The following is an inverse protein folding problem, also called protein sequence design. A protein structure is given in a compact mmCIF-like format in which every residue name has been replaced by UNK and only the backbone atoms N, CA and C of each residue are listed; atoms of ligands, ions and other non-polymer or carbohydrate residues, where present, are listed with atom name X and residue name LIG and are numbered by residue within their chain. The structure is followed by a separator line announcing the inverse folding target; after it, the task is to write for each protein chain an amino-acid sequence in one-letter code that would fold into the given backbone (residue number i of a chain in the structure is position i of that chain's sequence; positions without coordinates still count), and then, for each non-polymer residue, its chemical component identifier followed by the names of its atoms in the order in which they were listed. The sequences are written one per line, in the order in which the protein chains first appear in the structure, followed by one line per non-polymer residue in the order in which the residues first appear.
data_IF_799848494973
#
_entry.id   IF_799848494973
#
_cell.length_a   1.000
_cell.length_b   1.000
_cell.length_c   1.000
_cell.angle_alpha   90.00
_cell.angle_beta   90.00
_cell.angle_gamma   90.00
#
_symmetry.space_group_name_H-M   'P 1'
#
loop_
_entity.id
_entity.type
_entity.pdbx_description
1 polymer ?
#
# COMPACT_ATOMS: atom_id res chain seq x y z
N UNK A 1 -40.14 25.74 -37.84
CA UNK A 1 -41.12 24.44 -38.10
C UNK A 1 -40.23 23.18 -36.56
N UNK A 2 -41.37 23.69 -35.95
CA UNK A 2 -40.95 23.01 -34.16
C UNK A 2 -41.40 21.46 -34.04
N UNK A 3 -40.89 20.89 -34.00
CA UNK A 3 -40.88 19.58 -34.04
C UNK A 3 -40.59 18.83 -32.15
N UNK A 4 -41.08 18.87 -31.72
CA UNK A 4 -41.45 18.53 -29.58
C UNK A 4 -40.23 17.09 -29.15
N UNK A 5 -39.67 17.27 -28.49
CA UNK A 5 -38.76 16.63 -27.51
C UNK A 5 -39.72 16.09 -26.96
N UNK A 6 -39.21 14.73 -26.85
CA UNK A 6 -39.95 13.48 -25.72
C UNK A 6 -39.41 13.92 -24.43
N UNK A 7 -40.65 13.79 -23.51
CA UNK A 7 -40.33 13.79 -21.75
C UNK A 7 -39.97 12.56 -21.66
N UNK A 8 -39.08 11.94 -20.48
CA UNK A 8 -38.51 11.07 -19.72
C UNK A 8 -38.99 10.23 -18.62
N UNK A 9 -39.49 9.15 -19.77
CA UNK A 9 -40.07 7.81 -18.98
C UNK A 9 -39.57 7.99 -17.81
N UNK A 10 -39.92 7.36 -16.36
CA UNK A 10 -39.44 6.94 -15.24
C UNK A 10 -38.76 5.78 -15.03
N UNK A 11 -37.29 5.89 -15.02
CA UNK A 11 -36.48 4.88 -14.48
C UNK A 11 -36.80 4.42 -12.92
N UNK A 12 -37.38 3.31 -13.28
CA UNK A 12 -37.42 2.73 -11.62
C UNK A 12 -36.15 2.34 -11.28
N UNK A 13 -35.40 2.87 -10.26
CA UNK A 13 -34.87 1.84 -9.19
C UNK A 13 -34.64 0.29 -8.80
N UNK A 14 -33.73 -0.07 -9.60
CA UNK A 14 -33.98 -1.21 -8.91
C UNK A 14 -33.54 -1.36 -7.23
N UNK A 15 -34.65 -2.62 -6.59
CA UNK A 15 -34.15 -2.38 -5.55
C UNK A 15 -32.91 -3.30 -4.93
N UNK A 16 -32.74 -2.66 -3.44
CA UNK A 16 -31.08 -3.20 -3.22
C UNK A 16 -31.17 -4.49 -2.66
N UNK A 17 -30.32 -5.16 -2.93
CA UNK A 17 -30.25 -6.78 -2.69
C UNK A 17 -30.22 -6.99 -0.81
N UNK A 18 -31.24 -7.20 -0.21
CA UNK A 18 -30.86 -7.80 1.15
C UNK A 18 -29.81 -8.53 1.16
N UNK A 19 -28.85 -8.32 2.13
CA UNK A 19 -27.95 -9.06 2.52
C UNK A 19 -28.56 -10.67 2.88
N UNK A 20 -27.67 -11.68 2.85
CA UNK A 20 -27.68 -12.90 2.77
C UNK A 20 -26.02 -13.09 3.42
N UNK A 21 -26.35 -13.57 4.34
CA UNK A 21 -25.46 -13.99 5.57
C UNK A 21 -24.27 -15.09 5.02
N UNK A 22 -23.68 -15.05 3.95
CA UNK A 22 -22.20 -16.14 3.71
C UNK A 22 -21.24 -16.04 4.54
N UNK A 23 -21.65 -16.73 5.54
CA UNK A 23 -20.31 -17.19 6.67
C UNK A 23 -19.12 -17.74 5.48
N UNK A 24 -18.19 -17.10 5.02
CA UNK A 24 -16.75 -17.48 5.05
C UNK A 24 -16.42 -17.92 6.44
N UNK A 25 -16.64 -18.84 7.14
CA UNK A 25 -15.33 -18.91 7.77
C UNK A 25 -14.08 -19.62 7.80
N UNK A 26 -13.55 -18.45 7.54
CA UNK A 26 -11.80 -19.22 7.68
C UNK A 26 -11.48 -19.41 9.28
N UNK A 27 -12.02 -20.41 9.43
CA UNK A 27 -11.18 -21.16 10.79
C UNK A 27 -10.04 -21.08 10.30
N UNK A 28 -9.26 -20.56 11.25
CA UNK A 28 -7.93 -21.34 12.79
C UNK A 28 -7.25 -19.57 12.53
N UNK A 29 -7.68 -19.09 14.24
CA UNK A 29 -6.71 -18.41 14.42
C UNK A 29 -6.69 -18.93 16.48
N UNK A 30 -6.37 -19.88 16.79
CA UNK A 30 -6.22 -20.74 17.98
C UNK A 30 -5.42 -19.85 18.87
N UNK A 31 -5.29 -18.98 19.55
CA UNK A 31 -4.70 -18.36 20.48
C UNK A 31 -4.43 -17.47 20.61
N UNK A 32 -5.01 -16.71 21.64
CA UNK A 32 -5.34 -15.04 22.59
C UNK A 32 -6.15 -13.99 22.17
N UNK A 33 -6.61 -13.26 22.42
CA UNK A 33 -7.45 -12.22 23.03
C UNK A 33 -6.91 -11.05 22.34
N UNK A 34 -5.66 -10.88 21.72
CA UNK A 34 -5.22 -9.63 20.73
C UNK A 34 -5.38 -10.08 19.53
N UNK A 35 -5.42 -11.05 18.95
CA UNK A 35 -5.58 -11.59 17.99
C UNK A 35 -6.88 -11.49 16.75
N UNK A 36 -7.86 -11.26 17.82
CA UNK A 36 -9.66 -11.07 17.79
C UNK A 36 -9.49 -9.42 17.42
N UNK A 37 -9.09 -9.08 18.32
CA UNK A 37 -9.15 -7.22 18.44
C UNK A 37 -8.08 -6.77 17.05
N UNK A 38 -7.49 -7.41 16.72
CA UNK A 38 -6.20 -6.76 15.64
C UNK A 38 -7.29 -7.04 14.29
N UNK A 39 -7.83 -7.79 14.40
CA UNK A 39 -8.62 -8.26 13.46
C UNK A 39 -10.14 -7.35 13.29
N UNK A 40 -10.66 -7.26 14.51
CA UNK A 40 -11.81 -6.17 14.44
C UNK A 40 -11.38 -4.26 14.30
N UNK A 41 -9.99 -4.08 14.60
CA UNK A 41 -9.28 -2.85 14.24
C UNK A 41 -8.93 -2.59 12.99
N UNK A 42 -8.10 -3.55 12.13
CA UNK A 42 -8.31 -3.65 11.03
C UNK A 42 -9.66 -3.30 9.79
N UNK A 43 -10.56 -3.87 9.96
CA UNK A 43 -11.71 -3.65 9.62
C UNK A 43 -12.75 -1.72 10.04
N UNK A 44 -12.19 -1.68 10.91
CA UNK A 44 -12.91 -0.31 11.53
C UNK A 44 -11.59 0.53 10.78
N UNK A 45 -10.73 0.34 10.58
CA UNK A 45 -9.79 1.33 9.37
C UNK A 45 -10.06 1.53 8.25
N UNK A 46 -10.29 0.25 7.63
CA UNK A 46 -10.77 0.14 5.94
C UNK A 46 -11.80 0.77 6.08
N UNK A 47 -12.88 0.85 6.74
CA UNK A 47 -14.46 1.54 6.51
C UNK A 47 -14.25 2.78 6.95
N UNK A 48 -13.09 3.51 8.03
CA UNK A 48 -13.32 4.90 7.49
C UNK A 48 -12.23 5.16 6.74
N UNK A 49 -11.65 4.52 5.85
CA UNK A 49 -10.84 4.86 4.82
C UNK A 49 -9.60 5.42 5.01
N UNK A 50 -9.04 5.09 6.09
CA UNK A 50 -7.86 5.82 7.13
C UNK A 50 -6.68 4.93 6.22
N UNK A 51 -5.12 5.30 5.78
CA UNK A 51 -4.52 3.96 5.60
C UNK A 51 -3.90 3.95 6.93
N UNK A 52 -2.44 2.78 6.87
CA UNK A 52 -2.10 2.47 7.73
C UNK A 52 -0.23 2.69 7.65
N UNK A 53 0.68 3.07 7.57
CA UNK A 53 1.68 3.07 8.02
C UNK A 53 2.46 2.55 8.75
N UNK A 54 3.46 1.69 8.51
CA UNK A 54 3.94 0.73 9.24
C UNK A 54 5.04 0.66 9.12
N UNK A 55 6.53 -0.38 10.02
CA UNK A 55 7.51 -0.91 9.83
C UNK A 55 7.12 -2.31 9.22
N UNK A 56 8.42 -3.33 8.34
CA UNK A 56 8.50 -3.89 7.73
C UNK A 56 9.11 -4.68 9.30
N UNK A 57 9.66 -4.92 10.08
CA UNK A 57 10.25 -5.68 10.60
C UNK A 57 10.90 -4.57 12.24
N UNK A 58 10.41 -3.81 12.53
CA UNK A 58 10.72 -2.82 13.69
C UNK A 58 9.94 -2.91 14.86
N UNK A 59 10.04 -3.68 15.74
CA UNK A 59 8.90 -3.70 16.70
C UNK A 59 9.93 -4.45 18.05
N UNK A 60 9.04 -4.16 19.10
CA UNK A 60 10.19 -4.83 20.67
C UNK A 60 10.37 -4.04 21.23
N UNK A 61 11.36 -2.54 20.88
CA UNK A 61 12.05 -1.44 21.20
C UNK A 61 11.41 -0.57 22.20
N UNK A 62 10.01 -0.52 22.53
CA UNK A 62 9.29 -0.08 23.27
C UNK A 62 7.88 -1.06 23.88
N UNK A 63 7.01 -0.78 25.04
CA UNK A 63 6.11 -1.44 25.62
C UNK A 63 4.81 -1.39 24.40
N UNK A 64 4.69 -0.25 23.76
CA UNK A 64 3.65 -0.27 22.48
C UNK A 64 3.97 -0.84 21.54
N UNK A 65 5.21 -1.22 21.21
CA UNK A 65 5.56 -2.14 19.85
C UNK A 65 5.88 -3.25 20.20
N UNK A 66 5.65 -3.43 21.52
CA UNK A 66 6.10 -4.86 22.09
C UNK A 66 5.61 -6.46 21.06
N UNK A 67 4.04 -6.04 20.58
CA UNK A 67 3.24 -7.52 20.22
C UNK A 67 3.39 -6.99 18.22
N UNK A 68 3.98 -6.32 17.81
CA UNK A 68 4.18 -6.35 16.68
C UNK A 68 4.70 -7.23 15.74
N UNK A 69 4.06 -7.71 14.59
CA UNK A 69 4.89 -8.36 13.97
C UNK A 69 4.80 -8.70 12.42
N UNK A 70 5.84 -8.93 11.80
CA UNK A 70 5.86 -8.69 10.40
C UNK A 70 4.83 -8.60 9.58
N UNK A 71 4.34 -9.61 9.67
CA UNK A 71 2.39 -9.84 8.94
C UNK A 71 1.93 -8.98 8.91
N UNK A 72 1.91 -8.14 9.69
CA UNK A 72 1.24 -7.10 9.94
C UNK A 72 0.27 -6.10 8.63
N UNK A 73 1.16 -5.70 7.56
CA UNK A 73 1.32 -5.00 6.27
C UNK A 73 0.28 -6.26 5.45
N UNK A 74 0.85 -7.39 5.60
CA UNK A 74 -0.44 -8.34 4.54
C UNK A 74 -1.73 -8.28 5.35
N UNK A 75 -1.44 -8.44 6.30
CA UNK A 75 -2.66 -8.88 6.90
C UNK A 75 -3.56 -7.41 7.03
N UNK A 76 -3.08 -6.06 6.98
CA UNK A 76 -3.94 -5.42 6.66
C UNK A 76 -4.50 -5.15 5.12
N UNK A 77 -3.24 -4.93 4.68
CA UNK A 77 -3.85 -4.98 3.26
C UNK A 77 -4.74 -6.22 2.16
N UNK A 78 -4.66 -7.15 3.14
CA UNK A 78 -6.25 -8.39 3.30
C UNK A 78 -7.07 -7.87 4.15
N UNK A 79 -7.29 -7.11 4.54
CA UNK A 79 -8.47 -6.31 5.34
C UNK A 79 -9.26 -5.29 4.09
N UNK A 80 -8.25 -4.96 2.95
CA UNK A 80 -8.83 -3.71 2.81
C UNK A 80 -7.61 -2.32 2.74
N UNK A 81 -6.82 -2.05 3.92
CA UNK A 81 -6.56 -1.36 3.91
C UNK A 81 -5.44 -0.65 3.06
N UNK A 82 -5.30 0.58 2.65
CA UNK A 82 -4.09 0.90 2.21
C UNK A 82 -2.98 1.07 2.61
N UNK A 83 -1.96 0.34 2.92
CA UNK A 83 -0.55 0.11 3.37
C UNK A 83 0.64 1.17 3.20
N UNK A 84 1.01 1.65 3.97
CA UNK A 84 2.38 2.35 3.05
C UNK A 84 3.30 1.51 4.21
N UNK A 85 4.24 1.51 3.48
CA UNK A 85 5.78 1.77 4.39
C UNK A 85 6.85 3.05 4.76
N UNK A 86 7.07 2.68 5.77
CA UNK A 86 8.17 4.01 6.45
C UNK A 86 9.30 3.34 7.02
N UNK A 87 10.36 3.86 7.44
CA UNK A 87 11.74 3.69 8.36
C UNK A 87 11.68 5.24 9.35
N UNK A 88 10.97 5.64 9.43
CA UNK A 88 11.05 6.68 10.55
C UNK A 88 12.88 6.83 11.28
N UNK A 89 13.64 6.93 9.59
CA UNK A 89 14.82 7.56 10.25
C UNK A 89 15.40 8.06 9.01
N UNK A 90 16.21 9.57 8.61
CA UNK A 90 16.89 9.97 8.01
C UNK A 90 17.94 9.00 6.86
N UNK A 91 18.30 7.95 7.47
CA UNK A 91 19.02 7.02 6.87
C UNK A 91 18.85 5.94 6.48
N UNK A 92 17.79 5.59 7.38
CA UNK A 92 17.25 4.36 6.62
C UNK A 92 16.33 4.36 5.67
N UNK A 93 15.71 5.67 5.42
CA UNK A 93 14.74 5.89 4.42
C UNK A 93 15.71 5.69 2.56
N UNK A 94 16.18 5.88 3.15
CA UNK A 94 17.07 5.85 1.36
C UNK A 94 17.29 4.59 0.77
N UNK A 95 17.34 3.31 1.61
CA UNK A 95 16.90 1.82 1.51
C UNK A 95 15.63 1.32 1.56
N UNK A 96 14.55 1.97 1.16
CA UNK A 96 13.00 1.58 1.46
C UNK A 96 13.05 0.46 1.25
N UNK A 97 13.12 0.23 -0.33
CA UNK A 97 12.67 -1.03 -1.68
C UNK A 97 13.50 -2.34 -0.13
N UNK A 98 14.59 -2.09 0.63
CA UNK A 98 14.65 -3.52 1.15
C UNK A 98 13.59 -3.64 2.16
N UNK A 99 13.25 -2.43 2.64
CA UNK A 99 11.67 -2.84 3.72
C UNK A 99 10.32 -3.43 3.54
N UNK A 100 10.33 -2.81 2.08
CA UNK A 100 9.31 -3.66 1.33
C UNK A 100 9.70 -4.85 0.70
N UNK A 101 10.73 -5.19 0.76
CA UNK A 101 10.95 -6.91 -0.01
C UNK A 101 10.93 -7.81 2.06
N UNK A 102 11.37 -7.21 2.62
CA UNK A 102 10.97 -7.87 3.95
C UNK A 102 9.23 -8.12 4.07
N UNK A 103 8.87 -6.53 3.78
CA UNK A 103 7.64 -7.35 3.67
C UNK A 103 6.59 -8.42 2.56
N UNK A 104 7.20 -8.67 1.92
CA UNK A 104 7.16 -9.23 0.84
C UNK A 104 7.17 -11.19 0.87
N UNK A 105 8.81 -10.68 2.22
CA UNK A 105 9.17 -12.39 2.68
C UNK A 105 7.87 -12.65 3.95
N UNK A 106 6.97 -11.10 4.37
CA UNK A 106 6.12 -11.63 5.32
C UNK A 106 4.99 -12.20 4.92
N UNK A 107 4.43 -12.34 3.28
CA UNK A 107 3.67 -12.56 2.80
C UNK A 107 2.67 -11.19 2.37
N UNK A 108 3.13 -10.24 2.34
CA UNK A 108 2.47 -8.95 1.24
C UNK A 108 2.91 -9.48 -0.30
N UNK A 109 2.11 -9.24 -1.00
CA UNK A 109 1.74 -10.21 -2.58
C UNK A 109 2.94 -8.30 -3.05
N UNK A 110 4.06 -8.89 -4.21
CA UNK A 110 4.70 -7.98 -4.38
C UNK A 110 4.57 -6.90 -4.96
N UNK A 111 3.22 -7.21 -5.41
CA UNK A 111 2.81 -5.48 -6.59
C UNK A 111 2.10 -5.14 -5.39
N UNK A 112 1.61 -5.27 -4.54
CA UNK A 112 1.39 -4.33 -3.05
C UNK A 112 2.38 -4.20 -2.64
N UNK A 113 3.17 -4.39 -2.29
CA UNK A 113 4.96 -3.81 -1.64
C UNK A 113 5.55 -2.59 -2.57
N UNK A 114 4.80 -2.70 -3.96
CA UNK A 114 5.71 -1.64 -5.37
C UNK A 114 5.10 -0.63 -4.30
N UNK A 115 3.24 -1.03 -4.55
CA UNK A 115 1.86 0.24 -3.79
C UNK A 115 2.44 1.00 -2.59
N UNK A 116 2.84 0.17 -1.72
CA UNK A 116 3.02 0.46 -0.58
C UNK A 116 4.11 1.58 -0.20
N UNK A 117 5.57 1.59 -0.93
CA UNK A 117 6.14 2.60 -1.45
C UNK A 117 6.11 3.47 -2.27
N UNK A 118 5.22 3.72 -3.29
CA UNK A 118 4.88 4.41 -4.18
C UNK A 118 3.85 5.32 -4.32
N UNK A 119 2.90 4.84 -4.96
CA UNK A 119 1.50 5.01 -4.79
C UNK A 119 0.29 5.44 -4.03
N UNK A 120 0.72 4.40 -2.89
CA UNK A 120 0.13 3.81 -1.86
C UNK A 120 0.28 5.93 -0.77
N UNK A 121 1.66 5.71 -0.14
CA UNK A 121 1.96 7.15 0.07
C UNK A 121 1.70 8.47 -0.47
N UNK A 122 1.77 8.67 -1.90
CA UNK A 122 1.64 9.84 -2.58
C UNK A 122 0.27 10.14 -2.63
N UNK A 123 -1.04 9.19 -2.78
CA UNK A 123 -2.44 9.17 -2.40
C UNK A 123 -2.19 9.91 -0.93
N UNK A 124 -2.08 9.37 -0.23
CA UNK A 124 -2.23 9.32 1.65
C UNK A 124 -1.99 10.72 1.77
N UNK A 125 -1.26 11.20 0.98
CA UNK A 125 -0.80 13.05 1.11
C UNK A 125 -1.18 13.20 -0.04
N UNK A 126 -1.83 13.23 -0.51
CA UNK A 126 -2.83 13.94 -1.62
C UNK A 126 -1.81 14.45 -3.07
N UNK A 127 -0.87 13.68 -3.49
CA UNK A 127 0.14 14.18 -4.39
C UNK A 127 0.27 13.62 -4.87
N UNK A 128 -0.74 12.18 -5.35
CA UNK A 128 -0.43 11.19 -6.09
C UNK A 128 -0.88 11.67 -7.83
N UNK A 129 -1.31 12.88 -7.76
CA UNK A 129 -1.46 13.23 -9.35
C UNK A 129 -0.22 13.66 -9.87
N UNK A 130 0.93 14.22 -9.31
CA UNK A 130 2.37 14.45 -9.61
C UNK A 130 2.84 12.84 -9.23
N UNK A 131 3.07 12.35 -8.44
CA UNK A 131 4.50 10.90 -8.25
C UNK A 131 3.76 10.20 -7.84
N UNK A 132 4.54 9.18 -7.84
CA UNK A 132 4.26 7.64 -7.37
C UNK A 132 3.33 6.59 -8.45
N UNK A 133 3.46 7.06 -9.62
CA UNK A 133 3.44 5.83 -10.70
C UNK A 133 4.07 6.41 -11.73
N UNK A 134 4.27 5.39 -12.80
CA UNK A 134 5.06 5.65 -14.18
C UNK A 134 3.49 5.77 -15.14
N UNK A 135 3.22 7.50 -15.31
CA UNK A 135 2.12 7.88 -16.12
C UNK A 135 2.53 9.10 -16.66
N UNK A 136 2.14 9.33 -17.72
CA UNK A 136 2.25 10.79 -18.77
C UNK A 136 1.93 12.15 -17.87
N UNK A 137 2.71 12.81 -17.92
CA UNK A 137 1.98 14.00 -16.93
C UNK A 137 2.21 14.01 -15.36
N UNK A 138 2.76 13.21 -14.99
CA UNK A 138 3.77 13.14 -14.07
C UNK A 138 5.29 13.56 -14.07
N UNK A 139 5.53 13.89 -12.58
CA UNK A 139 7.22 14.16 -12.30
C UNK A 139 8.18 12.90 -12.78
N UNK A 140 8.96 13.44 -13.53
CA UNK A 140 9.76 12.22 -13.63
C UNK A 140 10.81 11.70 -12.84
N UNK A 141 10.31 11.05 -11.87
CA UNK A 141 10.72 10.39 -10.74
C UNK A 141 11.23 8.79 -10.71
N UNK A 142 12.20 8.57 -10.98
CA UNK A 142 13.32 7.52 -11.58
C UNK A 142 13.82 6.58 -10.32
N UNK A 143 13.93 5.57 -10.31
CA UNK A 143 14.96 4.67 -9.89
C UNK A 143 15.03 3.69 -11.07
N UNK A 144 16.68 3.51 -11.30
CA UNK A 144 17.15 2.16 -12.34
C UNK A 144 17.73 1.70 -11.10
N UNK A 145 17.12 0.01 -11.04
CA UNK A 145 17.75 -0.80 -10.59
C UNK A 145 18.59 -1.74 -11.60
N UNK A 146 19.79 -2.59 -11.14
CA UNK A 146 20.60 -3.71 -11.50
C UNK A 146 19.69 -4.74 -11.93
N UNK A 147 18.88 -4.62 -11.41
CA UNK A 147 17.79 -6.52 -11.53
C UNK A 147 16.74 -6.26 -10.52
N UNK A 148 16.57 -7.00 -9.87
CA UNK A 148 14.97 -7.15 -9.22
C UNK A 148 15.03 -5.94 -7.60
N UNK A 149 14.39 -5.31 -7.78
CA UNK A 149 14.74 -4.01 -6.21
C UNK A 149 14.31 -5.08 -5.29
N UNK A 150 13.56 -6.06 -5.02
CA UNK A 150 13.76 -6.78 -3.80
C UNK A 150 14.73 -8.23 -3.32
N UNK A 151 15.87 -7.73 -4.18
CA UNK A 151 16.71 -8.94 -4.21
C UNK A 151 17.76 -8.16 -3.39
N UNK A 152 18.55 -8.74 -2.60
CA UNK A 152 19.53 -8.19 -1.80
C UNK A 152 20.82 -7.71 -2.59
N UNK A 153 20.94 -8.50 -3.44
CA UNK A 153 22.04 -8.03 -4.65
C UNK A 153 21.69 -6.74 -5.07
N UNK A 154 20.69 -6.57 -5.58
CA UNK A 154 20.31 -5.85 -6.25
C UNK A 154 21.13 -3.93 -5.84
N UNK A 155 21.53 -3.42 -6.45
CA UNK A 155 21.99 -2.42 -6.69
C UNK A 155 21.29 -0.81 -7.84
N UNK A 156 21.02 0.13 -7.26
CA UNK A 156 20.67 1.21 -7.68
C UNK A 156 21.86 1.79 -9.01
N UNK A 157 21.33 1.58 -10.14
CA UNK A 157 22.21 2.16 -11.56
C UNK A 157 22.03 3.54 -12.01
N UNK A 158 21.41 3.98 -11.99
CA UNK A 158 20.97 5.42 -12.00
C UNK A 158 19.28 6.43 -11.12
N UNK A 159 19.41 7.44 -10.75
CA UNK A 159 18.25 7.95 -10.21
C UNK A 159 18.00 9.12 -10.96
N UNK A 160 16.37 9.69 -11.36
CA UNK A 160 16.32 10.96 -11.69
C UNK A 160 15.01 11.39 -10.80
N UNK A 161 15.71 13.09 -10.42
CA UNK A 161 14.10 13.48 -9.99
C UNK A 161 13.86 14.93 -10.72
N UNK A 162 12.66 15.10 -11.29
CA UNK A 162 11.61 15.60 -12.36
C UNK A 162 12.53 15.81 -13.76
N UNK A 163 13.16 14.43 -13.54
CA UNK A 163 13.61 14.45 -15.00
C UNK A 163 15.34 14.52 -15.02
N UNK A 164 15.94 15.01 -14.22
CA UNK A 164 17.44 15.02 -14.12
C UNK A 164 18.14 14.47 -13.28
N UNK A 165 18.94 13.83 -14.43
CA UNK A 165 19.87 12.78 -13.43
C UNK A 165 20.53 13.00 -12.30
N UNK A 166 20.28 12.64 -11.09
CA UNK A 166 20.70 13.42 -9.76
C UNK A 166 21.58 12.03 -9.41
N UNK A 167 21.89 10.81 -10.07
CA UNK A 167 22.62 9.84 -9.58
C UNK A 167 22.72 8.93 -10.74
N UNK A 168 23.79 8.33 -10.53
CA UNK A 168 24.57 7.03 -11.92
C UNK A 168 25.55 6.27 -10.94
N UNK A 169 25.61 5.60 -11.19
CA UNK A 169 26.39 4.65 -10.24
C UNK A 169 27.96 4.31 -11.40
N UNK A 170 29.25 4.23 -11.17
CA UNK A 170 30.34 3.97 -11.86
C UNK A 170 30.04 2.68 -11.80
N UNK A 171 30.35 1.99 -13.30
CA UNK A 171 30.49 0.40 -13.54
C UNK A 171 32.27 0.59 -13.62
N UNK A 172 32.41 -0.02 -12.78
CA UNK A 172 34.20 -0.66 -12.38
C UNK A 172 34.16 -1.57 -12.90
#
# INVERSE_FOLDING_TARGET
MATRRPSPAGRRTPPRPRGTSARRRSSTCSGGSTASRCTATRREIAAHGAAVCTWADWWGFKMEARDGIPQNAALCQEAGVTVCVHSDSSEQVQRLWVEAAKMVGAGLPRAEAVKALTINPATVIGVEGRIGSLEAGKDADLALFSGDPFSVLTRVDATWIEGRRVFERERR
#
